data_IF_776283592002
#
_entry.id   IF_776283592002
#
_cell.length_a   1.000
_cell.length_b   1.000
_cell.length_c   1.000
_cell.angle_alpha   90.00
_cell.angle_beta   90.00
_cell.angle_gamma   90.00
#
_symmetry.space_group_name_H-M   'P 1'
#
loop_
_entity.id
_entity.type
_entity.pdbx_description
1 polymer ?
#
# COMPACT_ATOMS: atom_id res chain seq x y z
N UNK A 1 6.03 -8.02 -59.20
CA UNK A 1 4.55 -7.90 -59.77
C UNK A 1 3.95 -9.42 -59.33
N UNK A 2 3.33 -9.47 -57.81
CA UNK A 2 2.11 -8.60 -57.31
C UNK A 2 2.54 -9.42 -56.26
N UNK A 3 2.39 -8.14 -54.55
CA UNK A 3 2.38 -8.26 -53.51
C UNK A 3 0.59 -8.26 -53.03
N UNK A 4 0.87 -8.07 -51.55
CA UNK A 4 -0.43 -8.49 -50.85
C UNK A 4 -0.48 -9.67 -50.29
N UNK A 5 -0.42 -9.85 -48.55
CA UNK A 5 -0.91 -9.00 -47.62
C UNK A 5 -0.35 -9.48 -46.13
N UNK A 6 -0.25 -8.48 -45.33
CA UNK A 6 0.11 -8.71 -43.89
C UNK A 6 -1.28 -8.60 -43.21
N UNK A 7 -1.41 -9.65 -42.80
CA UNK A 7 -2.57 -9.45 -41.57
C UNK A 7 -1.98 -9.40 -40.34
N UNK A 8 -2.15 -7.94 -40.20
CA UNK A 8 -2.47 -7.67 -38.43
C UNK A 8 -2.81 -8.15 -37.62
N UNK A 9 -1.90 -8.44 -36.35
CA UNK A 9 -2.84 -9.25 -35.25
C UNK A 9 -3.76 -8.23 -34.69
N UNK A 10 -4.75 -8.74 -34.38
CA UNK A 10 -6.29 -7.70 -33.79
C UNK A 10 -5.23 -7.40 -32.26
N UNK A 11 -5.70 -6.10 -32.19
CA UNK A 11 -5.19 -5.74 -30.60
C UNK A 11 -5.82 -6.27 -29.53
N UNK A 12 -5.00 -6.86 -28.57
CA UNK A 12 -5.97 -7.21 -27.40
C UNK A 12 -6.30 -6.29 -26.23
N UNK A 13 -7.42 -5.31 -26.93
CA UNK A 13 -8.17 -4.57 -25.57
C UNK A 13 -8.39 -5.39 -24.59
N UNK A 14 -7.82 -4.67 -23.77
CA UNK A 14 -7.79 -5.16 -22.38
C UNK A 14 -9.43 -4.98 -21.96
N UNK A 15 -10.77 -5.80 -21.17
CA UNK A 15 -11.35 -5.56 -20.79
C UNK A 15 -11.43 -4.50 -19.60
N UNK A 16 -11.78 -3.60 -20.54
CA UNK A 16 -12.32 -2.11 -19.01
C UNK A 16 -13.39 -2.26 -18.41
N UNK A 17 -13.36 -2.31 -17.03
CA UNK A 17 -14.24 -2.43 -16.03
C UNK A 17 -15.00 -0.80 -16.28
N UNK A 18 -16.19 -0.47 -16.96
CA UNK A 18 -16.40 0.70 -17.24
C UNK A 18 -16.62 1.53 -15.74
N UNK A 19 -15.98 1.58 -14.68
CA UNK A 19 -16.19 2.67 -13.44
C UNK A 19 -15.85 4.26 -14.10
N UNK A 20 -15.38 4.52 -15.55
CA UNK A 20 -14.57 5.74 -16.12
C UNK A 20 -13.25 6.12 -15.25
N UNK A 21 -12.87 5.49 -14.11
CA UNK A 21 -11.40 5.84 -13.34
C UNK A 21 -10.39 5.42 -13.93
N UNK A 22 -9.67 6.26 -14.38
CA UNK A 22 -8.09 6.30 -14.91
C UNK A 22 -7.33 5.99 -13.53
N UNK A 23 -6.14 5.14 -13.73
CA UNK A 23 -5.35 5.04 -13.06
C UNK A 23 -3.94 6.32 -13.57
N UNK A 24 -3.54 7.54 -12.50
CA UNK A 24 -2.47 8.08 -13.08
C UNK A 24 -1.51 7.83 -12.10
N UNK A 25 -0.13 8.10 -12.56
CA UNK A 25 1.01 8.42 -11.95
C UNK A 25 1.18 9.64 -11.45
N UNK A 26 1.45 10.01 -9.84
CA UNK A 26 1.19 11.24 -9.51
C UNK A 26 2.41 11.59 -9.59
N UNK A 27 3.17 12.37 -10.04
CA UNK A 27 5.18 13.42 -9.69
C UNK A 27 4.99 13.52 -8.22
N UNK A 28 5.71 14.08 -8.03
CA UNK A 28 5.87 15.23 -6.62
C UNK A 28 5.52 16.31 -6.99
N UNK A 29 5.47 16.76 -8.01
CA UNK A 29 4.43 18.36 -8.13
C UNK A 29 2.79 17.88 -8.55
N UNK A 30 3.02 17.22 -9.14
CA UNK A 30 1.39 16.75 -9.42
C UNK A 30 0.90 16.42 -8.12
N UNK A 31 1.29 15.42 -7.41
CA UNK A 31 1.57 15.60 -5.57
C UNK A 31 0.71 16.62 -4.89
N UNK A 32 1.87 17.66 -5.25
CA UNK A 32 1.77 18.69 -4.58
C UNK A 32 0.09 19.64 -4.58
N UNK A 33 -0.36 19.86 -6.02
CA UNK A 33 -1.16 20.43 -6.72
C UNK A 33 -2.17 19.63 -6.50
N UNK A 34 -2.34 18.30 -6.22
CA UNK A 34 -3.37 17.55 -5.95
C UNK A 34 -3.41 17.56 -4.50
N UNK A 35 -2.96 17.89 -3.27
CA UNK A 35 -2.73 17.71 -1.66
C UNK A 35 -4.23 17.61 -1.73
N UNK A 36 -4.83 18.45 -1.68
CA UNK A 36 -5.84 18.96 -0.90
C UNK A 36 -7.16 18.22 -0.96
N UNK A 37 -6.91 17.57 -2.57
CA UNK A 37 -7.91 16.56 -3.06
C UNK A 37 -7.52 15.08 -2.96
N UNK A 38 -6.45 14.89 -2.50
CA UNK A 38 -5.82 13.73 -2.21
C UNK A 38 -6.61 12.92 -0.41
N UNK A 39 -6.49 14.28 0.23
CA UNK A 39 -6.36 14.49 1.65
C UNK A 39 -8.15 14.48 2.08
N UNK A 40 -8.96 15.16 0.58
CA UNK A 40 -10.34 14.67 0.97
C UNK A 40 -10.49 13.45 0.88
N UNK A 41 -9.79 12.43 -0.54
CA UNK A 41 -10.31 11.40 -0.09
C UNK A 41 -9.94 10.29 0.87
N UNK A 42 -8.93 10.87 1.77
CA UNK A 42 -8.21 10.29 2.90
C UNK A 42 -9.22 10.90 3.65
N UNK A 43 -9.80 11.61 4.29
CA UNK A 43 -10.32 12.09 5.04
C UNK A 43 -12.13 11.29 4.64
N UNK A 44 -12.44 10.99 3.63
CA UNK A 44 -13.80 10.51 3.74
C UNK A 44 -13.68 9.35 3.64
N UNK A 45 -12.50 8.34 3.28
CA UNK A 45 -12.46 6.93 3.40
C UNK A 45 -12.31 6.42 4.51
N UNK A 46 -11.60 7.39 5.58
CA UNK A 46 -11.50 6.83 6.90
C UNK A 46 -12.66 7.20 8.34
N UNK A 47 -13.80 8.05 7.43
CA UNK A 47 -14.77 8.96 8.10
C UNK A 47 -14.32 10.07 9.01
N UNK A 48 -13.34 10.17 8.90
CA UNK A 48 -12.82 11.42 9.34
C UNK A 48 -13.82 12.97 9.87
N UNK A 49 -13.59 13.46 10.46
CA UNK A 49 -14.55 14.89 10.78
C UNK A 49 -13.53 15.55 9.53
N UNK A 50 -14.71 16.46 9.42
CA UNK A 50 -13.94 17.84 8.02
C UNK A 50 -12.81 18.64 8.93
N UNK A 51 -11.68 18.89 8.36
CA UNK A 51 -10.44 19.83 8.88
C UNK A 51 -9.22 18.81 9.58
N UNK A 52 -9.49 17.89 9.57
CA UNK A 52 -8.08 16.98 9.03
C UNK A 52 -7.27 17.02 8.49
N UNK A 53 -7.60 16.75 7.22
CA UNK A 53 -7.02 17.54 6.28
C UNK A 53 -5.96 18.52 6.86
N UNK A 54 -6.13 19.19 7.26
CA UNK A 54 -4.92 20.57 7.58
C UNK A 54 -4.32 20.45 8.66
N UNK A 55 -4.24 19.22 9.16
CA UNK A 55 -3.18 18.51 10.67
C UNK A 55 -2.02 17.72 9.79
N UNK A 56 -2.88 17.35 8.49
CA UNK A 56 -2.38 15.53 7.82
C UNK A 56 -1.54 16.69 6.96
N UNK A 57 -1.72 17.90 6.00
CA UNK A 57 -1.29 18.45 4.87
C UNK A 57 0.17 18.94 4.89
N UNK A 58 0.92 18.89 5.97
CA UNK A 58 2.37 19.44 6.35
C UNK A 58 2.44 17.83 6.15
N UNK A 59 2.25 16.91 7.28
CA UNK A 59 3.19 15.52 6.96
C UNK A 59 3.45 15.10 5.29
N UNK A 60 2.19 14.77 5.16
CA UNK A 60 1.78 14.83 3.15
C UNK A 60 3.14 15.55 2.68
N UNK A 61 2.79 16.48 3.14
CA UNK A 61 4.05 17.51 1.94
C UNK A 61 5.35 17.03 2.23
N UNK A 62 5.95 16.86 3.48
CA UNK A 62 6.82 16.11 3.54
C UNK A 62 7.12 14.79 3.40
N UNK A 63 6.38 14.03 3.20
CA UNK A 63 6.43 12.97 2.48
C UNK A 63 6.74 12.59 0.96
N UNK A 64 6.35 13.87 0.31
CA UNK A 64 6.21 14.21 -1.28
C UNK A 64 7.99 14.34 -1.40
N UNK A 65 8.77 14.59 -0.49
CA UNK A 65 10.27 14.89 -0.32
C UNK A 65 11.21 13.68 -0.08
N UNK A 66 10.64 12.53 0.56
CA UNK A 66 11.71 11.36 1.01
C UNK A 66 12.02 10.37 -0.17
N UNK A 67 12.91 9.95 0.12
CA UNK A 67 13.79 8.91 -1.13
C UNK A 67 12.51 7.66 -1.62
N UNK A 68 12.38 7.87 -2.62
CA UNK A 68 11.65 6.53 -3.02
C UNK A 68 10.40 7.13 -3.03
N UNK A 69 10.27 7.52 -3.12
CA UNK A 69 8.55 8.31 -3.26
C UNK A 69 7.87 7.81 -4.82
N UNK A 70 6.48 7.59 -4.35
CA UNK A 70 5.74 7.34 -5.75
C UNK A 70 4.26 7.73 -5.17
N UNK A 71 3.60 7.49 -6.07
CA UNK A 71 2.31 7.79 -6.17
C UNK A 71 1.30 7.31 -7.08
N UNK A 72 -0.09 7.23 -6.79
CA UNK A 72 -1.00 6.74 -8.09
C UNK A 72 -2.10 7.21 -7.49
N UNK A 73 -2.88 7.86 -8.49
CA UNK A 73 -3.97 8.39 -8.39
C UNK A 73 -5.08 7.10 -8.90
N UNK A 74 -6.37 7.29 -8.64
CA UNK A 74 -7.84 6.91 -9.47
C UNK A 74 -8.12 8.42 -9.78
N UNK A 75 -8.57 8.43 -10.48
CA UNK A 75 -9.06 10.00 -11.33
C UNK A 75 -10.75 9.95 -12.38
N UNK A 76 -11.97 9.99 -12.00
CA UNK A 76 -12.69 10.01 -12.61
C UNK A 76 -13.13 10.43 -14.00
N UNK A 77 -13.82 10.86 -14.98
CA UNK A 77 -14.23 11.21 -16.05
C UNK A 77 -13.52 12.62 -16.22
N UNK A 78 -14.83 13.05 -14.47
CA UNK A 78 -14.28 14.79 -14.92
C UNK A 78 -13.15 15.13 -14.40
N UNK A 79 -12.12 14.03 -14.14
CA UNK A 79 -11.10 14.15 -13.47
C UNK A 79 -10.52 14.61 -12.53
N UNK A 80 -11.55 14.25 -11.38
CA UNK A 80 -11.49 14.60 -9.86
C UNK A 80 -10.52 12.86 -9.42
N UNK A 81 -9.92 13.41 -8.75
CA UNK A 81 -8.92 12.40 -7.83
C UNK A 81 -9.96 11.62 -6.62
N UNK A 82 -10.58 9.94 -6.69
CA UNK A 82 -11.51 9.19 -6.10
C UNK A 82 -10.61 8.11 -5.07
N UNK A 83 -9.54 8.22 -5.61
CA UNK A 83 -8.69 7.64 -4.74
C UNK A 83 -7.25 7.88 -5.09
N UNK A 84 -6.27 7.80 -3.75
CA UNK A 84 -4.74 7.85 -3.59
C UNK A 84 -3.85 6.52 -2.93
N UNK A 85 -2.61 5.91 -3.46
CA UNK A 85 -2.17 5.41 -3.03
C UNK A 85 -0.98 6.12 -3.17
N UNK A 86 0.26 6.14 -2.11
CA UNK A 86 1.53 6.47 -1.91
C UNK A 86 2.63 5.94 -0.94
N UNK A 87 4.04 5.91 -1.34
CA UNK A 87 4.82 5.36 -1.24
C UNK A 87 5.99 5.74 -0.94
N UNK A 88 6.79 5.71 0.15
CA UNK A 88 8.04 6.08 0.53
C UNK A 88 9.47 4.82 0.59
N UNK A 89 10.68 4.89 0.31
CA UNK A 89 11.47 4.00 0.97
C UNK A 89 11.65 4.24 2.38
N UNK A 90 11.55 3.18 2.86
CA UNK A 90 11.53 3.05 4.25
C UNK A 90 13.52 3.15 4.78
N UNK A 91 13.40 3.69 6.03
CA UNK A 91 14.66 4.30 6.17
C UNK A 91 15.27 4.44 7.62
N UNK A 92 15.94 3.67 8.21
CA UNK A 92 16.19 3.76 9.94
C UNK A 92 15.81 5.15 10.62
N UNK A 93 16.19 6.39 9.99
CA UNK A 93 15.94 7.32 11.18
C UNK A 93 14.73 7.68 11.09
N UNK A 94 13.28 7.11 10.23
CA UNK A 94 12.00 7.10 9.88
C UNK A 94 11.28 6.55 11.36
N UNK A 95 10.58 7.46 12.27
CA UNK A 95 9.80 7.30 13.44
C UNK A 95 9.49 5.65 13.40
N UNK A 96 8.32 5.69 12.03
CA UNK A 96 8.08 4.43 11.98
C UNK A 96 8.36 3.32 11.64
N UNK A 97 9.79 3.14 11.37
CA UNK A 97 10.24 2.17 11.26
C UNK A 97 11.24 1.70 12.61
N UNK A 98 11.18 2.78 13.22
CA UNK A 98 11.74 2.37 14.71
C UNK A 98 10.62 1.75 15.64
N UNK A 99 9.30 2.01 15.28
CA UNK A 99 8.37 1.30 15.81
C UNK A 99 8.56 0.12 15.37
N UNK A 100 8.21 -0.03 14.49
CA UNK A 100 7.88 -1.38 13.53
C UNK A 100 9.13 -2.52 13.97
N UNK A 101 10.67 -1.88 13.88
CA UNK A 101 11.51 -2.86 14.35
C UNK A 101 11.59 -3.32 15.95
N UNK A 102 10.81 -2.07 16.53
CA UNK A 102 10.55 -2.45 18.43
C UNK A 102 9.21 -3.80 18.30
N UNK A 103 8.86 -3.67 17.51
CA UNK A 103 7.99 -4.65 17.29
C UNK A 103 7.89 -5.67 17.15
N UNK A 104 8.67 -5.90 16.23
CA UNK A 104 9.19 -7.01 15.47
C UNK A 104 10.02 -8.09 16.74
N UNK A 105 11.00 -7.15 17.65
CA UNK A 105 11.68 -7.62 18.70
C UNK A 105 10.95 -8.07 19.67
N UNK A 106 9.57 -7.01 19.87
CA UNK A 106 8.87 -7.70 20.86
C UNK A 106 7.84 -8.67 20.73
N UNK A 107 7.80 -8.98 19.37
CA UNK A 107 6.98 -10.58 18.61
C UNK A 107 8.15 -11.89 18.46
N UNK A 108 9.38 -11.36 19.01
CA UNK A 108 10.22 -12.51 19.13
C UNK A 108 10.97 -12.72 18.07
N UNK A 109 10.88 -11.70 16.97
CA UNK A 109 12.08 -11.96 15.76
C UNK A 109 13.50 -11.34 16.28
N UNK A 110 14.02 -12.34 15.79
CA UNK A 110 15.49 -12.03 15.65
C UNK A 110 15.95 -10.97 14.76
N UNK A 111 17.35 -10.40 15.57
CA UNK A 111 17.62 -9.09 14.97
C UNK A 111 18.06 -8.94 13.70
N UNK A 112 18.67 -9.91 13.19
CA UNK A 112 19.22 -10.77 11.69
C UNK A 112 17.85 -10.56 10.78
N UNK A 113 16.52 -11.16 11.22
CA UNK A 113 15.29 -11.55 10.43
C UNK A 113 14.66 -10.05 10.43
N UNK A 114 14.90 -9.22 11.46
CA UNK A 114 14.15 -7.64 11.76
C UNK A 114 14.99 -6.94 10.53
N UNK A 115 16.64 -7.48 10.57
CA UNK A 115 16.99 -6.29 9.54
C UNK A 115 17.41 -6.80 8.27
N UNK A 116 17.13 -8.00 7.79
CA UNK A 116 16.83 -8.75 6.55
C UNK A 116 15.59 -7.86 5.83
N UNK A 117 14.48 -7.68 6.99
CA UNK A 117 13.43 -7.20 6.17
C UNK A 117 13.54 -5.91 5.93
N UNK A 118 14.12 -5.01 7.06
CA UNK A 118 13.67 -3.39 6.92
C UNK A 118 14.93 -2.38 6.41
N UNK A 119 15.56 -3.30 5.99
CA UNK A 119 17.10 -3.00 5.64
C UNK A 119 16.67 -2.46 3.65
N UNK A 120 15.74 -3.02 3.26
CA UNK A 120 15.52 -2.74 1.73
C UNK A 120 13.98 -2.80 1.44
N UNK A 121 13.04 -1.90 2.45
CA UNK A 121 11.78 -2.79 1.82
C UNK A 121 10.52 -0.86 1.28
N UNK A 122 9.64 -0.61 0.68
CA UNK A 122 8.80 0.41 0.54
C UNK A 122 8.12 0.44 1.70
N UNK A 123 7.87 1.54 2.10
CA UNK A 123 6.28 1.52 3.30
C UNK A 123 5.50 2.24 2.23
N UNK A 124 4.14 1.47 2.10
CA UNK A 124 3.38 1.98 2.03
C UNK A 124 2.18 2.90 2.84
N UNK A 125 2.33 3.73 2.51
CA UNK A 125 2.12 5.32 4.11
C UNK A 125 0.61 4.98 3.73
N UNK A 126 -0.12 5.09 2.61
CA UNK A 126 -1.30 5.40 2.47
C UNK A 126 -2.22 5.06 1.14
N UNK A 127 -2.63 4.31 1.37
CA UNK A 127 -4.00 3.89 0.07
C UNK A 127 -5.70 4.10 0.47
N UNK A 128 -6.29 4.76 0.07
CA UNK A 128 -7.43 5.70 0.18
C UNK A 128 -7.92 5.61 -1.22
N UNK A 129 -9.76 4.95 -1.08
CA UNK A 129 -10.42 4.96 -1.91
C UNK A 129 -11.96 5.68 -1.23
N UNK A 130 -11.92 6.54 -2.27
CA UNK A 130 -13.36 7.06 -1.53
C UNK A 130 -14.84 6.29 -1.60
N UNK A 131 -15.52 6.66 -0.70
CA UNK A 131 -16.94 5.67 -0.42
C UNK A 131 -17.32 5.25 -1.97
N UNK A 132 -17.65 6.33 -2.43
CA UNK A 132 -18.51 5.76 -3.64
C UNK A 132 -17.71 5.44 -4.89
N UNK A 133 -16.53 5.33 -4.48
CA UNK A 133 -15.61 4.44 -5.83
C UNK A 133 -15.27 3.16 -5.10
N UNK A 134 -15.97 2.58 -3.97
CA UNK A 134 -15.64 1.68 -3.32
C UNK A 134 -15.93 0.49 -4.36
N UNK A 135 -16.09 -0.91 -4.29
CA UNK A 135 -16.62 -2.46 -4.66
C UNK A 135 -16.19 -2.89 -5.95
N UNK A 136 -14.87 -1.77 -6.75
CA UNK A 136 -14.08 -2.10 -8.38
C UNK A 136 -13.25 -2.62 -8.16
N UNK A 137 -12.15 -3.36 -6.90
CA UNK A 137 -10.88 -3.49 -6.44
C UNK A 137 -10.26 -2.17 -7.29
N UNK A 138 -10.48 -1.18 -7.08
CA UNK A 138 -9.52 0.00 -7.31
C UNK A 138 -8.48 0.17 -6.18
N UNK A 139 -8.52 -0.12 -4.83
CA UNK A 139 -7.25 -0.20 -4.37
C UNK A 139 -6.25 -1.45 -4.29
N UNK A 140 -6.98 -2.39 -5.02
CA UNK A 140 -5.69 -3.55 -5.30
C UNK A 140 -5.48 -3.43 -6.70
N UNK A 141 -5.90 -2.14 -7.86
CA UNK A 141 -5.33 -1.72 -8.89
C UNK A 141 -4.65 -0.59 -8.67
N UNK A 142 -4.56 0.14 -7.82
CA UNK A 142 -3.68 1.22 -7.22
C UNK A 142 -2.15 0.73 -6.42
N UNK A 143 -2.73 -0.48 -5.48
CA UNK A 143 -1.58 -1.30 -4.90
C UNK A 143 -0.60 -1.96 -6.31
N UNK A 144 -1.20 -2.56 -6.79
CA UNK A 144 -0.29 -3.30 -8.33
C UNK A 144 0.21 -2.31 -8.85
N UNK A 145 0.05 -1.38 -9.38
CA UNK A 145 0.08 -0.08 -10.17
C UNK A 145 1.79 0.79 -8.88
N UNK A 146 1.36 0.58 -8.07
CA UNK A 146 2.52 1.54 -7.72
C UNK A 146 3.52 0.49 -7.26
N UNK A 147 3.28 -0.26 -6.78
CA UNK A 147 4.57 -1.58 -6.46
C UNK A 147 4.88 -2.12 -7.90
N UNK A 148 4.52 -1.77 -9.39
CA UNK A 148 5.20 -2.10 -10.42
C UNK A 148 6.08 -1.65 -10.42
N UNK A 149 7.43 -2.53 -11.00
CA UNK A 149 8.78 -2.05 -10.94
C UNK A 149 9.89 -1.47 -9.70
N UNK A 150 9.12 -1.60 -8.67
CA UNK A 150 9.89 -1.52 -7.99
C UNK A 150 11.38 -2.54 -7.26
N UNK A 151 12.31 -1.98 -6.88
CA UNK A 151 13.24 -2.86 -6.65
C UNK A 151 13.72 -2.92 -5.44
N UNK A 152 12.73 -2.36 -4.20
CA UNK A 152 12.90 -3.06 -2.81
C UNK A 152 12.84 -4.36 -2.92
N UNK A 153 12.91 -4.97 -1.44
CA UNK A 153 12.44 -6.60 -1.59
C UNK A 153 11.41 -6.94 -1.28
N UNK A 154 11.10 -5.80 -0.44
CA UNK A 154 9.79 -6.02 0.01
C UNK A 154 8.88 -4.38 0.24
N UNK A 155 7.27 -4.80 0.48
CA UNK A 155 6.19 -3.90 1.07
C UNK A 155 6.07 -4.36 2.06
N UNK A 156 6.13 -2.88 3.38
CA UNK A 156 5.15 -3.21 4.50
C UNK A 156 4.55 -1.99 4.91
N UNK A 157 3.42 -2.28 5.43
CA UNK A 157 2.58 -0.97 5.97
C UNK A 157 1.76 -1.59 7.17
N UNK A 158 1.05 -0.34 8.06
CA UNK A 158 0.31 -0.54 9.18
C UNK A 158 -1.07 -0.17 8.63
N UNK A 159 -1.92 -1.25 9.71
CA UNK A 159 -3.56 -1.16 9.47
C UNK A 159 -4.22 -1.38 10.30
N UNK A 160 -5.27 -0.66 11.03
CA UNK A 160 -6.07 -1.00 12.22
C UNK A 160 -6.03 -2.38 11.95
N UNK A 161 -6.67 -2.85 13.29
CA UNK A 161 -7.27 -4.63 13.57
C UNK A 161 -8.39 -4.20 13.63
N UNK A 162 -9.28 -5.13 13.17
CA UNK A 162 -10.66 -5.33 13.22
C UNK A 162 -11.33 -6.65 14.09
N UNK A 163 -12.06 -6.84 14.20
CA UNK A 163 -12.82 -8.19 14.52
C UNK A 163 -12.84 -9.10 13.29
N UNK A 164 -11.83 -9.98 13.31
CA UNK A 164 -12.01 -11.19 12.17
C UNK A 164 -11.41 -10.93 10.93
N UNK A 165 -10.55 -9.90 11.13
CA UNK A 165 -10.10 -8.67 9.82
C UNK A 165 -10.93 -8.46 8.84
N UNK A 166 -12.75 -8.08 9.22
CA UNK A 166 -13.92 -7.83 8.83
C UNK A 166 -14.42 -6.75 8.28
N UNK A 167 -12.99 -6.30 7.20
CA UNK A 167 -12.92 -5.32 6.34
C UNK A 167 -12.71 -4.84 4.95
N UNK A 168 -12.57 -3.91 4.20
CA UNK A 168 -12.23 -4.00 2.71
C UNK A 168 -11.00 -3.75 2.67
N UNK A 169 -9.86 -3.03 3.47
CA UNK A 169 -8.41 -3.35 4.20
C UNK A 169 -8.14 -4.67 3.71
N UNK A 170 -8.25 -5.02 5.01
CA UNK A 170 -7.91 -6.61 5.36
C UNK A 170 -8.28 -7.35 4.18
N UNK A 171 -9.51 -7.53 3.57
CA UNK A 171 -9.53 -8.21 2.41
C UNK A 171 -8.81 -7.75 1.08
N UNK A 172 -8.45 -7.14 0.72
CA UNK A 172 -7.54 -6.12 -0.35
C UNK A 172 -5.66 -7.17 0.35
N UNK A 173 -5.11 -6.97 1.83
CA UNK A 173 -4.22 -6.96 1.89
C UNK A 173 -3.98 -8.42 2.05
N UNK A 174 -4.76 -9.38 2.35
CA UNK A 174 -5.23 -10.99 2.23
C UNK A 174 -5.04 -11.50 1.13
N UNK A 175 -5.89 -10.91 0.27
CA UNK A 175 -6.14 -11.32 -1.45
C UNK A 175 -4.43 -11.03 -2.19
N UNK A 176 -4.10 -10.03 -1.80
CA UNK A 176 -3.03 -9.69 -2.10
C UNK A 176 -1.71 -10.10 -1.27
N UNK A 177 -1.47 -11.54 -0.57
CA UNK A 177 -0.47 -12.20 0.06
C UNK A 177 0.05 -11.24 1.33
N UNK A 178 -0.52 -10.51 1.32
CA UNK A 178 0.19 -9.94 2.76
C UNK A 178 0.00 -10.66 4.07
N UNK A 179 1.44 -10.89 4.43
CA UNK A 179 1.23 -11.42 5.95
C UNK A 179 1.84 -10.59 7.42
N UNK A 180 1.50 -11.30 8.52
CA UNK A 180 1.71 -10.79 9.48
C UNK A 180 2.92 -10.62 9.93
N UNK A 181 3.59 -8.97 10.11
CA UNK A 181 4.60 -9.11 10.99
C UNK A 181 4.71 -8.81 12.46
N UNK A 182 4.01 -7.97 12.57
CA UNK A 182 3.45 -7.60 14.12
C UNK A 182 2.03 -7.33 14.08
N UNK A 183 1.20 -7.91 15.04
CA UNK A 183 0.24 -8.19 15.87
C UNK A 183 0.08 -7.49 16.99
N UNK A 184 -1.35 -6.69 17.65
CA UNK A 184 -1.70 -5.80 18.75
C UNK A 184 -0.36 -5.25 18.86
N UNK A 185 -0.19 -4.38 17.89
CA UNK A 185 0.79 -3.16 18.38
C UNK A 185 0.02 -1.77 18.54
N UNK A 186 0.56 -1.24 19.10
CA UNK A 186 -0.27 -0.14 19.70
C UNK A 186 0.92 1.34 19.44
N UNK A 187 0.39 2.21 18.60
CA UNK A 187 1.25 2.98 17.97
C UNK A 187 1.18 4.72 18.88
N UNK A 188 1.96 5.57 19.36
CA UNK A 188 2.00 6.63 20.06
C UNK A 188 0.95 7.02 19.35
N UNK A 189 -0.22 7.94 20.41
CA UNK A 189 -1.32 8.66 19.61
C UNK A 189 -2.86 7.99 18.92
N UNK A 190 -2.62 6.57 18.90
CA UNK A 190 -3.65 5.72 18.50
C UNK A 190 -4.14 4.72 19.15
N UNK A 191 -5.25 4.98 20.39
CA UNK A 191 -5.53 3.47 21.12
C UNK A 191 -6.03 2.12 20.63
N UNK A 192 -6.42 2.29 18.93
CA UNK A 192 -6.37 1.16 18.55
C UNK A 192 -5.32 0.18 18.70
N UNK A 193 -5.61 -1.15 18.31
CA UNK A 193 -4.79 -2.10 17.86
C UNK A 193 -4.14 -1.84 16.60
N UNK A 194 -3.51 -2.32 16.18
CA UNK A 194 -2.48 -2.36 14.74
C UNK A 194 -1.72 -3.53 14.43
N UNK A 195 -2.11 -3.83 13.37
CA UNK A 195 -0.67 -4.86 12.32
C UNK A 195 -0.28 -3.95 11.46
N UNK A 196 1.30 -4.42 11.62
CA UNK A 196 2.21 -4.20 10.43
C UNK A 196 2.21 -5.81 9.79
N UNK A 197 1.81 -5.03 8.32
CA UNK A 197 2.01 -6.02 7.88
C UNK A 197 3.11 -6.17 6.49
N UNK A 198 3.71 -7.20 5.99
CA UNK A 198 4.60 -7.35 5.09
C UNK A 198 4.67 -8.11 3.67
N UNK A 199 4.99 -8.36 2.07
CA UNK A 199 5.05 -9.00 1.63
C UNK A 199 6.34 -8.18 0.84
N UNK A 200 7.01 -9.55 0.25
CA UNK A 200 7.65 -9.68 -0.71
C UNK A 200 7.74 -9.22 -2.13
N UNK A 201 8.67 -8.14 -2.02
CA UNK A 201 8.71 -7.59 -4.05
C UNK A 201 9.52 -8.58 -5.18
N UNK A 202 8.77 -8.67 -6.09
CA UNK A 202 7.97 -8.41 -7.11
C UNK A 202 6.39 -9.37 -6.31
N UNK A 203 5.21 -8.33 -6.35
CA UNK A 203 4.07 -9.09 -6.01
C UNK A 203 3.60 -10.15 -7.22
N UNK A 204 4.35 -10.78 -6.94
CA UNK A 204 4.31 -12.31 -7.95
C UNK A 204 2.98 -13.18 -7.00
N UNK A 205 2.05 -14.50 -7.48
CA UNK A 205 1.22 -15.35 -6.49
C UNK A 205 2.12 -15.74 -5.57
N UNK A 206 3.27 -16.03 -6.09
CA UNK A 206 4.59 -17.31 -5.09
C UNK A 206 5.29 -16.34 -4.49
N UNK A 207 5.15 -15.12 -4.30
CA UNK A 207 6.16 -14.33 -3.29
C UNK A 207 5.06 -14.01 -1.79
N UNK A 208 5.78 -15.10 -0.79
CA UNK A 208 5.72 -14.66 0.61
C UNK A 208 6.37 -14.14 0.76
N UNK A 209 6.43 -12.60 2.32
CA UNK A 209 7.36 -12.71 3.20
C UNK A 209 8.14 -13.92 3.80
N UNK A 210 9.23 -14.18 3.19
CA UNK A 210 10.06 -15.73 3.26
C UNK A 210 10.45 -15.73 4.86
N UNK A 211 9.19 -15.40 5.24
CA UNK A 211 9.15 -15.76 7.08
C UNK A 211 9.31 -17.57 7.17
N UNK A 212 10.32 -18.62 7.41
CA UNK A 212 10.01 -19.77 7.72
C UNK A 212 8.80 -19.49 8.96
N UNK A 213 8.09 -19.87 9.18
CA UNK A 213 6.70 -20.07 10.32
C UNK A 213 7.57 -21.55 10.73
N UNK A 214 8.80 -21.44 11.23
CA UNK A 214 8.84 -22.65 12.08
C UNK A 214 7.79 -22.40 13.48
N UNK A 215 6.83 -23.15 12.86
CA UNK A 215 5.99 -24.00 13.84
C UNK A 215 6.74 -25.05 14.28
N UNK A 216 7.12 -25.09 15.76
CA UNK A 216 7.70 -26.06 16.13
C UNK A 216 6.82 -27.11 16.70
N UNK A 217 6.71 -28.22 15.79
CA UNK A 217 5.75 -29.53 15.76
C UNK A 217 6.34 -30.06 17.45
N UNK A 218 5.52 -29.61 18.42
CA UNK A 218 6.30 -30.19 19.73
C UNK A 218 6.31 -31.81 19.26
N UNK A 219 7.21 -32.73 20.18
CA UNK A 219 6.98 -34.09 19.82
C UNK A 219 5.64 -34.59 21.14
N UNK A 220 4.71 -35.16 20.17
CA UNK A 220 3.47 -36.24 20.65
C UNK A 220 4.12 -37.20 21.37
N UNK A 221 4.11 -36.80 23.08
CA UNK A 221 4.25 -38.27 24.36
C UNK A 221 3.20 -38.34 24.62
#
# INVERSE_FOLDING_TARGET
>A
MRGIEVSTVHDAEGRASDDGIRLIELTPQDMRRRLTEALSVYVAAMGYPRGTELHRAPMWAEHILRPGWGAVGGVSHDDHLVAIAYCYRGAPHQWWHQQVRDGMRRAGWSAENAERVLSNYVELTELHVSPEAQGHRLGERLLLALMAGRRESSVLLSTPEVTGEDNRAWRLYRRTGFQDVVRRFHFAGDARPFAVLGRELPLTPETGLGLDTTTEEGPTT
#
